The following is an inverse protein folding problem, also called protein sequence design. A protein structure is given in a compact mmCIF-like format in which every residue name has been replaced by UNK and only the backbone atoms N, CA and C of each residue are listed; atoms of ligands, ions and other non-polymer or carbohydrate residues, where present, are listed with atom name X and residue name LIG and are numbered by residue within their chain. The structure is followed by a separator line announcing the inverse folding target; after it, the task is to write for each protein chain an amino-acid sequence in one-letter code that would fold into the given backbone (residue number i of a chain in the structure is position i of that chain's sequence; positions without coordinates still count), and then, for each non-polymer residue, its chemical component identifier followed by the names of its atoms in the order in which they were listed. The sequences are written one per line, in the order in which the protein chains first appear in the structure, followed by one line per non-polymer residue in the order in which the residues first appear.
data_IF_064600386315
#
_entry.id   IF_064600386315
#
_cell.length_a   1.000
_cell.length_b   1.000
_cell.length_c   1.000
_cell.angle_alpha   90.00
_cell.angle_beta   90.00
_cell.angle_gamma   90.00
#
_symmetry.space_group_name_H-M   'P 1'
#
loop_
_entity.id
_entity.type
_entity.pdbx_description
1 polymer ?
#
# COMPACT_ATOMS: atom_id res chain seq x y z
N UNK A 1 26.32 34.88 36.42
CA UNK A 1 26.51 34.87 35.36
C UNK A 1 26.43 33.94 35.08
N UNK A 2 26.40 32.80 35.70
CA UNK A 2 26.67 31.32 34.97
C UNK A 2 24.86 30.54 34.96
N UNK A 3 24.09 31.66 36.22
CA UNK A 3 23.04 30.52 35.91
C UNK A 3 21.93 30.37 34.72
N UNK A 4 21.58 31.63 34.12
CA UNK A 4 20.81 31.99 33.20
C UNK A 4 21.11 31.15 31.89
N UNK A 5 21.84 30.59 31.10
CA UNK A 5 21.87 30.25 30.04
C UNK A 5 21.87 28.73 30.28
N UNK A 6 21.94 28.06 31.73
CA UNK A 6 21.19 26.78 31.34
C UNK A 6 20.17 26.30 31.52
N UNK A 7 19.29 27.49 32.00
CA UNK A 7 17.55 27.36 32.03
C UNK A 7 17.66 27.65 30.60
N UNK A 8 17.59 28.69 29.56
CA UNK A 8 17.38 28.87 28.53
C UNK A 8 17.74 27.42 27.47
N UNK A 9 19.06 26.50 27.95
CA UNK A 9 19.16 25.64 26.88
C UNK A 9 18.22 24.38 27.18
N UNK A 10 17.57 24.42 28.43
CA UNK A 10 16.55 23.25 29.15
C UNK A 10 14.99 23.60 28.40
N UNK A 11 14.98 24.89 27.98
CA UNK A 11 13.80 25.65 27.44
C UNK A 11 13.59 25.34 25.90
N UNK A 12 14.53 25.16 25.24
CA UNK A 12 15.14 24.89 24.14
C UNK A 12 15.03 23.61 23.75
N UNK A 13 14.96 22.67 24.74
CA UNK A 13 14.98 21.19 24.70
C UNK A 13 14.27 20.60 24.61
N UNK A 14 13.42 21.26 25.60
CA UNK A 14 11.74 20.82 25.93
C UNK A 14 10.76 21.74 24.52
N UNK A 15 11.00 22.86 24.27
CA UNK A 15 10.18 22.73 23.26
C UNK A 15 10.45 22.19 21.81
N UNK A 16 11.72 21.41 20.98
CA UNK A 16 11.98 20.83 20.12
C UNK A 16 11.39 18.95 20.71
N UNK A 17 11.00 19.29 21.62
CA UNK A 17 10.74 17.70 21.84
C UNK A 17 8.87 17.87 21.95
N UNK A 18 8.70 19.06 22.06
CA UNK A 18 7.01 18.88 22.34
C UNK A 18 6.48 19.00 20.98
N UNK A 19 7.38 19.62 20.12
CA UNK A 19 6.79 20.04 18.78
C UNK A 19 6.95 18.75 18.13
N UNK A 20 8.05 17.85 18.34
CA UNK A 20 8.18 15.97 17.29
C UNK A 20 7.05 15.36 18.21
N UNK A 21 6.64 15.31 19.21
CA UNK A 21 5.68 15.07 20.02
C UNK A 21 3.87 15.16 18.99
N UNK A 22 4.05 16.77 18.88
CA UNK A 22 2.58 17.06 18.22
C UNK A 22 2.34 16.35 17.19
N UNK A 23 3.62 16.86 16.14
CA UNK A 23 3.73 16.09 14.69
C UNK A 23 3.32 14.66 14.92
N UNK A 24 3.82 13.95 16.03
CA UNK A 24 3.19 12.95 15.71
C UNK A 24 2.05 12.41 16.22
N UNK A 25 1.58 13.53 17.39
CA UNK A 25 0.06 13.11 17.33
C UNK A 25 -1.30 13.84 16.49
N UNK A 26 -0.41 14.67 15.65
CA UNK A 26 -1.44 15.53 14.29
C UNK A 26 -1.18 14.14 13.33
N UNK A 27 -0.71 13.21 13.39
CA UNK A 27 -0.78 12.16 12.46
C UNK A 27 -1.75 10.87 13.06
N UNK A 28 -2.13 10.59 13.99
CA UNK A 28 -3.28 10.08 14.73
C UNK A 28 -4.42 10.50 14.75
N UNK A 29 -5.11 11.74 14.00
CA UNK A 29 -6.47 12.26 13.95
C UNK A 29 -6.95 12.41 11.99
N UNK A 30 -6.53 11.34 11.56
CA UNK A 30 -6.59 12.16 10.32
C UNK A 30 -7.07 9.64 9.41
N UNK A 31 -7.63 9.60 9.31
CA UNK A 31 -7.98 7.69 9.04
C UNK A 31 -6.64 7.84 8.22
N UNK A 32 -6.13 6.50 8.18
CA UNK A 32 -4.82 5.76 7.29
C UNK A 32 -5.22 5.11 6.31
N UNK A 33 -4.15 5.59 5.11
CA UNK A 33 -4.81 5.15 4.00
C UNK A 33 -4.52 3.30 3.63
N UNK A 34 -5.34 2.99 2.66
CA UNK A 34 -5.57 1.33 2.33
C UNK A 34 -4.85 1.43 1.27
N UNK A 35 -3.59 0.40 1.25
CA UNK A 35 -2.52 0.22 -0.02
C UNK A 35 -3.03 -1.17 -0.29
N UNK A 36 -3.05 -1.43 -1.31
CA UNK A 36 -3.56 -2.89 -2.33
C UNK A 36 -1.98 -3.13 -3.12
N UNK A 37 -1.85 -4.41 -2.50
CA UNK A 37 -0.71 -5.15 -3.28
C UNK A 37 -1.24 -6.46 -4.36
N UNK A 38 -0.61 -5.99 -5.46
CA UNK A 38 -0.79 -7.22 -6.36
C UNK A 38 0.75 -7.82 -6.62
N UNK A 39 0.71 -8.99 -5.54
CA UNK A 39 1.74 -9.66 -5.71
C UNK A 39 2.17 -10.44 -6.92
N UNK A 40 3.07 -9.64 -7.66
CA UNK A 40 3.65 -11.15 -8.45
C UNK A 40 5.88 -11.34 -8.39
N UNK A 41 6.01 -12.40 -8.56
CA UNK A 41 7.46 -13.07 -8.45
C UNK A 41 8.40 -12.33 -9.02
N UNK A 42 8.33 -11.51 -9.93
CA UNK A 42 9.65 -10.62 -10.60
C UNK A 42 8.42 -9.22 -10.10
N UNK A 43 7.93 -8.57 -10.28
CA UNK A 43 6.92 -7.12 -9.86
C UNK A 43 5.70 -7.22 -9.28
N UNK A 44 5.91 -6.42 -8.73
CA UNK A 44 4.44 -6.10 -7.69
C UNK A 44 3.84 -4.53 -8.12
N UNK A 45 2.64 -4.52 -8.51
CA UNK A 45 1.83 -3.76 -8.38
C UNK A 45 1.39 -2.96 -7.17
N UNK A 46 0.95 -1.71 -7.34
CA UNK A 46 0.33 -1.29 -6.02
C UNK A 46 -0.41 0.04 -6.12
N UNK A 47 -1.36 0.36 -5.83
CA UNK A 47 -2.18 1.09 -5.16
C UNK A 47 -2.57 1.81 -4.24
N UNK A 48 -3.22 3.13 -3.40
CA UNK A 48 -3.26 3.51 -2.45
C UNK A 48 -4.71 4.55 -2.36
N UNK A 49 -5.30 4.50 -1.27
CA UNK A 49 -6.36 5.32 -1.47
C UNK A 49 -6.00 6.52 -1.12
N UNK A 50 -6.67 7.90 -1.33
CA UNK A 50 -6.64 9.29 -0.75
C UNK A 50 -7.01 8.61 1.22
N UNK A 51 -7.01 9.40 2.05
CA UNK A 51 -6.90 9.49 3.40
C UNK A 51 -8.43 9.18 4.30
N UNK A 52 -9.10 9.94 3.05
CA UNK A 52 -10.77 9.40 3.39
C UNK A 52 -11.09 8.12 2.64
N UNK A 53 -10.49 7.45 2.09
CA UNK A 53 -10.78 6.17 1.64
C UNK A 53 -11.74 6.35 0.27
N UNK A 54 -12.14 7.59 -0.50
CA UNK A 54 -12.94 7.05 -1.18
C UNK A 54 -12.31 7.17 -2.88
N UNK A 55 -11.19 7.28 -2.96
CA UNK A 55 -10.39 7.60 -4.15
C UNK A 55 -9.27 6.30 -4.31
N UNK A 56 -9.21 5.40 -5.05
CA UNK A 56 -8.07 4.57 -5.30
C UNK A 56 -7.08 5.06 -6.48
N UNK A 57 -5.83 4.82 -6.53
CA UNK A 57 -4.83 6.06 -6.93
C UNK A 57 -3.64 4.51 -7.59
N UNK A 58 -2.67 3.99 -8.58
CA UNK A 58 -2.02 3.36 -8.89
C UNK A 58 -0.45 4.30 -8.54
N UNK A 59 -0.06 3.70 -7.74
CA UNK A 59 1.23 4.26 -6.23
C UNK A 59 2.86 3.51 -7.52
N UNK A 60 2.50 2.93 -8.37
CA UNK A 60 3.26 2.52 -9.25
C UNK A 60 3.73 1.16 -9.49
N UNK A 61 4.64 0.89 -9.92
CA UNK A 61 5.31 -1.36 -9.38
C UNK A 61 6.86 -1.20 -9.38
N UNK A 62 6.96 -2.02 -8.03
CA UNK A 62 8.07 -2.31 -7.69
C UNK A 62 8.66 -3.24 -7.79
N UNK A 63 10.13 -4.16 -8.01
CA UNK A 63 10.53 -5.41 -8.37
C UNK A 63 10.23 -5.93 -6.94
N UNK A 64 9.62 -6.77 -7.27
CA UNK A 64 9.13 -7.42 -5.58
C UNK A 64 10.30 -8.04 -4.83
N UNK A 65 11.48 -8.28 -4.93
CA UNK A 65 12.70 -8.42 -4.11
C UNK A 65 13.11 -6.99 -3.22
N UNK A 66 12.22 -5.96 -3.61
CA UNK A 66 12.88 -4.49 -3.57
C UNK A 66 11.17 -4.10 -2.17
N UNK A 67 10.04 -4.66 -2.74
CA UNK A 67 9.27 -4.44 -1.96
C UNK A 67 9.33 -4.46 -0.51
N UNK A 68 9.62 -4.75 0.52
CA UNK A 68 9.68 -4.61 1.87
C UNK A 68 10.46 -3.13 2.20
N UNK A 69 11.49 -2.93 1.23
CA UNK A 69 12.50 -1.99 1.98
C UNK A 69 11.60 -0.78 1.58
N UNK A 70 10.56 -0.92 -0.25
CA UNK A 70 10.10 0.30 -0.48
C UNK A 70 8.93 0.58 0.88
N UNK A 71 8.16 -0.91 1.13
CA UNK A 71 7.17 -0.34 2.14
C UNK A 71 7.85 0.54 3.36
N UNK A 72 8.77 0.02 4.22
CA UNK A 72 9.25 0.63 4.84
C UNK A 72 9.42 1.94 4.80
N UNK A 73 9.85 2.88 3.64
CA UNK A 73 10.35 3.83 3.04
C UNK A 73 8.83 4.80 2.87
N UNK A 74 7.96 4.16 2.55
CA UNK A 74 6.50 4.22 2.51
C UNK A 74 5.48 4.77 3.81
N UNK A 75 5.90 3.82 4.45
CA UNK A 75 5.02 3.66 5.84
C UNK A 75 5.83 4.55 6.61
N UNK A 76 6.90 4.73 6.66
CA UNK A 76 7.49 6.06 7.62
C UNK A 76 7.09 7.55 7.03
N UNK A 77 6.53 7.66 5.74
CA UNK A 77 6.19 9.08 5.25
C UNK A 77 4.66 9.07 5.28
N UNK A 78 3.93 7.71 4.98
CA UNK A 78 2.54 8.24 4.67
C UNK A 78 1.83 7.04 5.90
N UNK A 79 0.79 7.60 6.68
CA UNK A 79 -0.05 6.58 7.52
C UNK A 79 -0.94 5.80 6.85
N UNK A 80 -0.43 4.68 6.74
CA UNK A 80 -1.28 3.28 6.37
C UNK A 80 -1.65 2.16 7.29
N UNK A 81 -3.52 2.40 7.33
CA UNK A 81 -4.16 1.83 8.65
C UNK A 81 -4.25 -0.10 8.28
N UNK A 82 -4.37 -0.11 6.71
CA UNK A 82 -5.03 -1.37 5.63
C UNK A 82 -3.55 -2.17 4.98
N UNK A 83 -2.98 -2.97 4.47
CA UNK A 83 -2.96 -3.35 3.16
C UNK A 83 -4.25 -4.56 2.91
N UNK A 84 -4.54 -4.28 1.34
CA UNK A 84 -4.81 -6.32 0.59
C UNK A 84 -3.70 -6.07 0.03
N UNK A 85 -4.11 -7.68 -0.29
CA UNK A 85 -2.76 -8.31 -1.48
C UNK A 85 -4.01 -8.93 -2.24
N UNK A 86 -4.08 -9.52 -2.76
CA UNK A 86 -4.29 -10.02 -4.00
C UNK A 86 -4.16 -11.36 -4.04
N UNK A 87 -5.30 -12.69 -3.40
CA UNK A 87 -4.71 -14.09 -3.55
C UNK A 87 -5.07 -14.71 -4.79
N UNK A 88 -4.11 -14.57 -5.41
CA UNK A 88 -4.39 -15.94 -6.65
C UNK A 88 -4.97 -17.13 -6.71
N UNK A 89 -6.22 -17.34 -6.77
CA UNK A 89 -6.81 -18.67 -6.47
C UNK A 89 -7.84 -19.13 -8.43
N UNK A 90 -7.59 -20.65 -8.39
CA UNK A 90 -8.29 -21.35 -9.68
C UNK A 90 -9.62 -20.97 -9.63
N UNK A 91 -10.75 -20.90 -10.18
CA UNK A 91 -12.28 -21.01 -10.49
C UNK A 91 -12.79 -21.81 -9.23
N UNK A 92 -12.12 -23.29 -9.14
CA UNK A 92 -12.72 -23.69 -7.93
C UNK A 92 -12.18 -23.91 -6.79
N UNK A 93 -11.71 -22.63 -6.61
CA UNK A 93 -11.17 -21.79 -5.39
C UNK A 93 -9.54 -22.95 -4.78
N UNK A 94 -9.36 -23.83 -5.70
CA UNK A 94 -7.59 -23.95 -5.06
C UNK A 94 -6.94 -23.46 -5.35
N UNK A 95 -5.51 -23.22 -5.07
CA UNK A 95 -4.36 -22.60 -4.57
C UNK A 95 -3.55 -22.79 -6.51
N UNK A 96 -3.17 -21.66 -7.03
CA UNK A 96 -2.41 -21.67 -8.09
C UNK A 96 -0.97 -21.67 -7.67
N UNK A 97 -0.17 -21.33 -8.78
CA UNK A 97 1.51 -21.84 -8.60
C UNK A 97 1.75 -20.37 -7.81
N UNK A 98 1.06 -19.36 -8.03
CA UNK A 98 1.93 -18.28 -6.92
C UNK A 98 0.81 -17.89 -6.05
N UNK A 99 0.07 -19.22 -5.55
CA UNK A 99 -0.25 -18.44 -4.08
C UNK A 99 0.90 -18.95 -3.05
N UNK A 100 1.61 -19.92 -3.14
CA UNK A 100 2.79 -20.05 -2.00
C UNK A 100 3.53 -18.96 -1.89
N UNK A 101 3.89 -18.22 -3.33
CA UNK A 101 4.96 -17.08 -3.14
C UNK A 101 4.05 -16.06 -2.43
N UNK A 102 2.83 -15.74 -2.48
CA UNK A 102 1.89 -14.20 -1.72
C UNK A 102 1.84 -14.93 -0.62
N UNK A 103 1.57 -16.21 -0.27
CA UNK A 103 1.27 -17.04 1.29
C UNK A 103 3.06 -15.95 1.94
N UNK A 104 3.70 -16.38 1.73
CA UNK A 104 5.21 -16.05 1.67
C UNK A 104 5.57 -15.04 1.88
N UNK A 105 4.75 -14.16 1.35
CA UNK A 105 5.05 -12.44 1.71
C UNK A 105 4.50 -12.38 2.63
N UNK A 106 3.39 -12.67 2.63
CA UNK A 106 2.30 -12.33 3.92
C UNK A 106 2.53 -12.47 5.03
N UNK A 107 3.38 -13.77 5.20
CA UNK A 107 4.07 -14.11 6.71
C UNK A 107 5.40 -12.91 7.22
N UNK A 108 5.96 -12.81 5.64
CA UNK A 108 7.11 -11.62 6.20
C UNK A 108 6.53 -10.16 6.16
N UNK A 109 5.60 -9.76 5.69
CA UNK A 109 4.77 -8.83 5.78
C UNK A 109 4.29 -8.41 7.54
N UNK A 110 3.90 -9.38 8.14
CA UNK A 110 3.16 -9.57 9.48
C UNK A 110 4.39 -9.76 10.25
N UNK A 111 5.76 -10.17 10.33
CA UNK A 111 6.54 -9.81 10.81
C UNK A 111 7.63 -8.85 11.22
N UNK A 112 7.57 -8.30 9.63
CA UNK A 112 8.03 -6.85 9.63
C UNK A 112 7.50 -5.71 9.88
N UNK A 113 5.88 -5.68 9.44
CA UNK A 113 4.85 -4.46 10.19
C UNK A 113 4.27 -5.43 10.96
N UNK A 114 4.01 -5.50 12.15
CA UNK A 114 3.32 -6.15 12.94
C UNK A 114 1.54 -5.31 13.38
N UNK A 115 2.05 -4.10 13.29
CA UNK A 115 1.01 -2.97 13.81
C UNK A 115 -0.02 -2.71 12.69
N UNK A 116 0.84 -3.17 11.64
CA UNK A 116 -0.41 -2.82 10.22
C UNK A 116 -1.08 -4.62 9.82
N UNK A 117 -2.40 -4.32 9.60
CA UNK A 117 -3.20 -5.44 9.39
C UNK A 117 -3.12 -6.00 8.05
N UNK A 118 -2.82 -6.77 7.26
CA UNK A 118 -2.75 -7.33 6.19
C UNK A 118 -3.90 -8.20 5.69
N UNK A 119 -4.57 -8.17 4.80
CA UNK A 119 -6.25 -8.59 4.47
C UNK A 119 -6.40 -8.90 2.79
N UNK A 120 -6.30 -9.84 3.00
CA UNK A 120 -6.49 -11.83 1.46
C UNK A 120 -7.43 -10.89 0.47
N UNK A 121 -7.41 -10.53 -0.72
CA UNK A 121 -8.46 -10.53 -1.14
C UNK A 121 -8.93 -11.17 -2.36
N UNK A 122 -9.41 -11.65 -2.81
CA UNK A 122 -9.67 -12.67 -4.49
C UNK A 122 -9.78 -11.31 -5.71
N UNK A 123 -8.44 -12.23 -6.47
CA UNK A 123 -8.06 -11.26 -7.57
C UNK A 123 -8.10 -12.07 -8.84
N UNK A 124 -9.51 -13.00 -8.92
CA UNK A 124 -9.52 -13.62 -10.27
C UNK A 124 -9.91 -13.21 -11.72
N UNK A 125 -10.32 -12.04 -11.30
CA UNK A 125 -11.37 -11.05 -12.46
C UNK A 125 -9.82 -9.80 -12.43
N UNK A 126 -9.25 -10.03 -11.63
CA UNK A 126 -8.83 -8.04 -11.87
C UNK A 126 -7.73 -7.77 -13.19
N UNK A 127 -6.97 -9.21 -13.29
CA UNK A 127 -6.06 -9.24 -14.42
C UNK A 127 -6.91 -8.49 -16.18
N UNK A 128 -8.21 -9.63 -15.99
CA UNK A 128 -9.15 -9.13 -17.35
C UNK A 128 -10.02 -7.86 -17.43
N UNK A 129 -9.91 -7.15 -15.92
CA UNK A 129 -10.78 -5.73 -15.79
C UNK A 129 -10.06 -4.85 -16.06
N UNK A 130 -8.20 -5.18 -15.70
CA UNK A 130 -7.58 -4.46 -16.24
C UNK A 130 -7.14 -4.11 -17.45
N UNK A 131 -7.17 -5.82 -18.59
CA UNK A 131 -7.20 -5.09 -19.69
C UNK A 131 -8.35 -4.09 -20.49
N UNK A 132 -9.95 -5.04 -20.23
CA UNK A 132 -10.84 -4.15 -20.40
C UNK A 132 -10.63 -2.74 -20.17
N UNK A 133 -10.32 -2.43 -18.56
CA UNK A 133 -10.00 -0.68 -18.71
C UNK A 133 -9.12 0.26 -19.50
N UNK A 134 -8.06 -0.49 -19.78
CA UNK A 134 -6.93 -0.34 -20.60
C UNK A 134 -7.32 0.32 -22.03
N UNK A 135 -8.29 -1.12 -22.58
CA UNK A 135 -9.44 -0.70 -23.98
C UNK A 135 -9.63 0.69 -23.59
N UNK A 136 -10.82 0.30 -23.20
CA UNK A 136 -11.95 1.62 -22.31
C UNK A 136 -11.11 2.65 -22.31
N UNK A 137 -9.85 3.36 -22.20
CA UNK A 137 -8.58 4.45 -21.62
C UNK A 137 -8.34 4.35 -23.23
N UNK A 138 -8.84 3.66 -24.65
CA UNK A 138 -7.69 3.77 -25.96
C UNK A 138 -6.68 3.77 -25.84
N UNK A 139 -5.91 2.91 -24.84
CA UNK A 139 -4.45 2.70 -24.87
C UNK A 139 -4.31 1.95 -25.92
N UNK A 140 -3.16 2.11 -26.97
CA UNK A 140 -2.81 1.59 -28.04
C UNK A 140 -2.07 0.57 -27.44
N UNK A 141 -1.88 -0.32 -28.21
CA UNK A 141 -1.20 -2.24 -28.04
C UNK A 141 0.00 -2.13 -27.41
N UNK A 142 0.86 -1.11 -27.89
CA UNK A 142 2.28 -1.01 -27.41
C UNK A 142 2.07 -0.97 -25.91
N UNK A 143 1.19 -0.08 -25.42
CA UNK A 143 1.01 0.45 -24.05
C UNK A 143 0.52 -0.72 -23.15
N UNK A 144 -0.32 -1.70 -23.73
CA UNK A 144 -1.50 -2.53 -22.95
C UNK A 144 -0.53 -3.75 -22.72
N UNK A 145 1.02 -3.52 -23.53
CA UNK A 145 2.10 -4.84 -23.61
C UNK A 145 2.77 -4.23 -22.32
N UNK A 146 2.77 -3.29 -21.77
CA UNK A 146 3.57 -2.76 -20.54
C UNK A 146 3.13 -3.39 -19.13
N UNK A 147 3.74 -5.02 -19.01
CA UNK A 147 3.37 -5.28 -17.98
C UNK A 147 3.27 -4.12 -16.39
N UNK A 148 4.22 -4.00 -16.42
CA UNK A 148 4.15 -2.85 -14.86
C UNK A 148 3.01 -2.33 -14.76
N UNK A 149 2.50 -1.36 -16.08
CA UNK A 149 1.31 -1.18 -15.74
C UNK A 149 -0.19 -1.52 -15.98
N UNK A 150 -0.49 -2.76 -16.38
CA UNK A 150 -0.83 -3.97 -16.01
C UNK A 150 -0.95 -3.70 -14.59
N UNK A 151 0.05 -4.51 -14.06
CA UNK A 151 0.12 -4.92 -12.17
C UNK A 151 -0.84 -3.81 -11.90
N UNK A 152 -0.56 -2.27 -11.96
CA UNK A 152 -0.33 -1.06 -11.46
C UNK A 152 -1.58 -1.11 -11.56
N UNK A 153 -2.53 -1.21 -12.32
CA UNK A 153 -3.87 -0.85 -13.10
C UNK A 153 -4.73 -1.87 -12.06
N UNK A 154 -4.12 -3.44 -12.05
CA UNK A 154 -4.72 -4.56 -11.33
C UNK A 154 -4.86 -4.31 -9.99
N UNK A 155 -3.48 -3.84 -9.30
CA UNK A 155 -3.61 -3.33 -8.23
C UNK A 155 -4.87 -2.33 -7.63
N UNK A 156 -4.60 -1.22 -8.63
CA UNK A 156 -5.61 0.07 -8.48
C UNK A 156 -7.36 -0.63 -8.98
N UNK A 157 -7.69 -1.72 -9.24
CA UNK A 157 -8.91 -2.38 -9.76
C UNK A 157 -9.59 -2.94 -8.72
N UNK A 158 -8.71 -4.02 -7.73
CA UNK A 158 -8.28 -4.36 -6.62
C UNK A 158 -8.78 -3.35 -5.60
N UNK A 159 -8.48 -2.65 -5.37
CA UNK A 159 -8.81 -1.43 -4.76
C UNK A 159 -10.01 -0.55 -4.73
N UNK A 160 -10.34 -0.48 -5.77
CA UNK A 160 -11.61 -0.16 -6.23
C UNK A 160 -12.92 -1.08 -5.69
N UNK A 161 -12.60 -1.94 -6.29
CA UNK A 161 -13.45 -3.24 -5.96
C UNK A 161 -13.67 -3.16 -4.21
N UNK A 162 -12.67 -3.69 -3.44
CA UNK A 162 -12.65 -3.07 -1.93
C UNK A 162 -13.35 -2.45 -1.45
N UNK A 163 -12.75 -1.08 -2.36
CA UNK A 163 -13.98 -0.16 -1.32
C UNK A 163 -15.32 0.25 -1.67
N UNK A 164 -15.56 -0.16 -2.82
CA UNK A 164 -17.04 -0.58 -3.18
C UNK A 164 -17.65 -1.73 -2.01
N UNK A 165 -17.46 -2.91 -2.22
CA UNK A 165 -17.69 -3.88 -0.98
C UNK A 165 -17.74 -3.39 0.51
N UNK A 166 -16.97 -1.97 0.86
CA UNK A 166 -17.33 -1.42 2.06
C UNK A 166 -18.65 -0.44 1.90
N UNK A 167 -19.17 -0.07 0.55
CA UNK A 167 -20.24 0.78 0.92
C UNK A 167 -21.32 0.31 1.37
N UNK A 168 -21.73 -1.29 1.52
CA UNK A 168 -23.36 -1.71 1.36
C UNK A 168 -22.83 -2.37 2.92
#
# INVERSE_FOLDING_TARGET
MADQTKKEDDNLKKQSTNQSQSDREQKKGGGGRILSIDYGGKRTGLAVTDPLKIIATGLGTVESPKLISFLKDYFSKEAVELVIIGMPTNWDDSATHATPLVQKFVKQFQKDFPSIPIKEVDERFTSKLASQAMLQMGMKKKQRQNKAMIDEIAATIMLQEYLRSKQF
#
